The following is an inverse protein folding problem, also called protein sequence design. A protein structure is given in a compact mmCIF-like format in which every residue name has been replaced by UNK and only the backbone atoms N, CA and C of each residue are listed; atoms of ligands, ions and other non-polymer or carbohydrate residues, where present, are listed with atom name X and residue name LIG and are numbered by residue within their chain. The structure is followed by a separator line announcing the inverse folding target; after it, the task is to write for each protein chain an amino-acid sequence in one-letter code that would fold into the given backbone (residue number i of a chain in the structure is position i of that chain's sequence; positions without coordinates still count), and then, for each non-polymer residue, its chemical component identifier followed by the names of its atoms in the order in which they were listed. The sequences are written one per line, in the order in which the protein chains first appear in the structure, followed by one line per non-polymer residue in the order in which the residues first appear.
data_IF_441343865054
#
_entry.id   IF_441343865054
#
_cell.length_a   1.000
_cell.length_b   1.000
_cell.length_c   1.000
_cell.angle_alpha   90.00
_cell.angle_beta   90.00
_cell.angle_gamma   90.00
#
_symmetry.space_group_name_H-M   'P 1'
#
loop_
_entity.id
_entity.type
_entity.pdbx_description
1 polymer ?
#
# COMPACT_ATOMS: atom_id res chain seq x y z
N UNK A 1 17.94 -54.79 33.97
CA UNK A 1 17.33 -53.71 33.82
C UNK A 1 17.54 -52.60 33.04
N UNK A 2 17.26 -52.51 31.59
CA UNK A 2 18.12 -51.38 31.15
C UNK A 2 17.13 -50.15 30.88
N UNK A 3 17.41 -49.11 31.56
CA UNK A 3 16.47 -47.77 31.90
C UNK A 3 16.20 -47.54 30.22
N UNK A 4 15.36 -47.21 29.74
CA UNK A 4 15.75 -46.51 27.86
C UNK A 4 15.44 -45.30 28.39
N UNK A 5 15.63 -44.11 28.60
CA UNK A 5 15.44 -42.81 28.98
C UNK A 5 14.91 -42.01 27.33
N UNK A 6 13.07 -42.16 27.55
CA UNK A 6 12.67 -41.71 26.22
C UNK A 6 13.08 -40.01 26.25
N UNK A 7 13.48 -39.55 25.51
CA UNK A 7 14.00 -38.05 25.45
C UNK A 7 12.80 -37.25 24.31
N UNK A 8 11.74 -37.68 25.13
CA UNK A 8 10.57 -36.74 24.26
C UNK A 8 11.33 -35.00 23.92
N UNK A 9 11.64 -34.63 22.70
CA UNK A 9 12.46 -33.16 22.22
C UNK A 9 10.82 -33.10 21.73
N UNK A 10 10.01 -31.89 22.30
CA UNK A 10 9.26 -30.38 22.26
C UNK A 10 9.53 -29.88 21.43
N UNK A 11 9.68 -30.46 19.98
CA UNK A 11 9.97 -29.34 18.64
C UNK A 11 8.29 -28.27 18.62
N UNK A 12 8.66 -27.07 19.52
CA UNK A 12 7.80 -26.32 19.20
C UNK A 12 8.46 -25.50 18.55
N UNK A 13 7.54 -25.57 17.27
CA UNK A 13 7.64 -24.52 15.83
C UNK A 13 7.30 -23.39 16.57
N UNK A 14 8.62 -22.86 16.96
CA UNK A 14 8.51 -20.74 17.06
C UNK A 14 8.38 -20.76 14.84
N UNK A 15 6.64 -20.30 15.38
CA UNK A 15 6.32 -19.34 14.19
C UNK A 15 6.78 -17.98 14.28
N UNK A 16 7.28 -17.80 13.89
CA UNK A 16 8.23 -16.53 13.81
C UNK A 16 7.37 -15.55 12.43
N UNK A 17 6.40 -15.16 12.60
CA UNK A 17 5.54 -14.52 12.01
C UNK A 17 6.43 -13.26 12.23
N UNK A 18 6.85 -13.05 11.13
CA UNK A 18 7.87 -12.30 10.11
C UNK A 18 7.03 -10.33 10.44
N UNK A 19 7.10 -9.68 11.40
CA UNK A 19 6.12 -8.83 11.42
C UNK A 19 6.84 -7.59 10.28
N UNK A 20 6.04 -6.81 9.74
CA UNK A 20 6.09 -5.55 8.51
C UNK A 20 5.93 -4.67 9.22
N UNK A 21 6.89 -3.43 9.45
CA UNK A 21 6.63 -2.29 10.05
C UNK A 21 6.65 -1.20 8.99
N UNK A 22 6.13 -0.05 8.83
CA UNK A 22 6.33 1.04 8.51
C UNK A 22 7.16 2.30 9.03
N UNK A 23 8.41 2.27 8.43
CA UNK A 23 8.82 3.42 8.85
C UNK A 23 8.96 4.84 7.77
N UNK A 24 8.72 6.09 8.70
CA UNK A 24 8.76 7.40 7.72
C UNK A 24 10.09 7.27 6.62
N UNK A 25 10.23 7.44 5.42
CA UNK A 25 10.95 7.39 4.64
C UNK A 25 11.15 9.13 4.49
N UNK A 26 12.06 9.75 4.57
CA UNK A 26 12.40 11.19 4.24
C UNK A 26 13.75 11.28 3.32
N UNK A 27 13.72 10.36 2.25
CA UNK A 27 14.80 10.57 1.21
C UNK A 27 14.49 11.36 0.00
N UNK A 28 15.42 12.17 0.01
CA UNK A 28 14.93 12.96 -0.73
C UNK A 28 15.47 13.24 -2.52
N UNK A 29 17.07 11.88 -2.28
CA UNK A 29 17.08 11.60 -3.56
C UNK A 29 16.06 10.26 -4.29
N UNK A 30 15.49 9.30 -3.12
CA UNK A 30 14.48 9.03 -4.11
C UNK A 30 13.48 9.31 -4.43
N UNK A 31 12.67 10.26 -3.68
CA UNK A 31 11.88 11.52 -4.09
C UNK A 31 12.09 12.28 -5.71
N UNK A 32 13.11 12.38 -5.54
CA UNK A 32 13.56 12.78 -6.62
C UNK A 32 13.48 12.13 -7.89
N UNK A 33 14.25 10.93 -7.98
CA UNK A 33 14.06 9.43 -8.69
C UNK A 33 12.62 9.06 -9.25
N UNK A 34 11.80 9.08 -8.24
CA UNK A 34 10.47 8.68 -8.36
C UNK A 34 9.41 10.24 -8.96
N UNK A 35 10.10 11.50 -8.96
CA UNK A 35 9.26 12.29 -9.79
C UNK A 35 10.09 12.35 -11.20
N UNK A 36 11.17 11.59 -11.87
CA UNK A 36 11.64 11.39 -13.02
C UNK A 36 11.25 10.12 -13.77
N UNK A 37 11.33 9.25 -12.83
CA UNK A 37 10.52 8.00 -13.35
C UNK A 37 8.84 7.92 -13.70
N UNK A 38 8.20 8.57 -12.93
CA UNK A 38 6.67 8.73 -13.08
C UNK A 38 6.43 9.95 -14.32
N UNK A 39 7.28 10.79 -14.07
CA UNK A 39 8.05 12.07 -15.58
C UNK A 39 8.06 11.09 -16.94
N UNK A 40 8.94 10.24 -16.57
CA UNK A 40 9.01 9.06 -18.17
C UNK A 40 7.59 8.29 -18.18
N UNK A 41 6.94 8.43 -17.22
CA UNK A 41 5.81 6.95 -17.67
C UNK A 41 4.28 8.00 -17.97
N UNK A 42 4.45 9.35 -18.13
CA UNK A 42 3.76 10.49 -18.94
C UNK A 42 2.66 11.53 -17.09
N UNK A 43 3.42 10.62 -15.98
CA UNK A 43 2.74 11.30 -14.84
C UNK A 43 3.62 13.26 -15.09
N UNK A 44 2.71 14.07 -15.24
CA UNK A 44 3.77 15.70 -15.24
C UNK A 44 2.98 16.29 -13.86
N UNK A 45 3.52 17.77 -13.93
CA UNK A 45 3.29 18.17 -12.38
C UNK A 45 3.14 17.41 -10.96
N UNK A 46 4.06 16.61 -10.61
CA UNK A 46 4.41 15.70 -9.87
C UNK A 46 4.27 16.56 -8.73
N UNK A 47 3.57 16.34 -7.46
CA UNK A 47 3.50 16.58 -6.44
C UNK A 47 3.76 15.26 -5.49
N UNK A 48 4.69 14.86 -4.74
CA UNK A 48 5.42 13.96 -3.39
C UNK A 48 4.10 14.04 -1.96
N UNK A 49 4.24 12.95 -1.93
CA UNK A 49 2.86 13.37 -0.33
C UNK A 49 4.17 12.56 0.44
N UNK A 50 5.59 13.50 0.91
CA UNK A 50 6.69 13.31 1.88
C UNK A 50 6.01 12.85 3.00
N UNK A 51 5.64 13.08 3.68
CA UNK A 51 4.42 12.68 5.09
C UNK A 51 3.71 10.72 5.28
N UNK A 52 3.80 11.07 3.73
CA UNK A 52 3.46 9.38 3.97
C UNK A 52 4.27 8.53 2.90
N UNK A 53 5.33 8.91 2.85
CA UNK A 53 6.22 8.03 2.24
C UNK A 53 6.97 7.09 3.59
N UNK A 54 7.18 5.79 3.13
CA UNK A 54 7.45 4.84 4.71
C UNK A 54 8.27 3.71 3.67
N UNK A 55 9.29 3.54 3.93
CA UNK A 55 10.57 2.00 4.08
C UNK A 55 9.26 1.13 5.17
N UNK A 56 9.18 -0.29 4.04
CA UNK A 56 8.53 -1.42 4.34
C UNK A 56 9.39 -2.40 5.02
N UNK A 57 9.49 -2.19 6.16
CA UNK A 57 10.57 -3.43 6.71
C UNK A 57 10.12 -4.31 7.59
N UNK A 58 10.49 -5.90 6.90
CA UNK A 58 10.66 -7.39 7.48
C UNK A 58 11.61 -7.34 8.38
N UNK A 59 11.24 -7.56 9.71
CA UNK A 59 12.03 -7.78 11.10
C UNK A 59 13.55 -7.17 10.90
N UNK A 60 13.31 -5.38 10.26
CA UNK A 60 14.27 -4.52 10.49
C UNK A 60 14.80 -4.81 9.00
N UNK A 61 15.05 -6.00 7.90
CA UNK A 61 15.00 -5.59 6.89
C UNK A 61 13.95 -4.85 5.81
N UNK A 62 14.80 -4.14 4.99
CA UNK A 62 14.03 -3.29 4.19
C UNK A 62 13.65 -4.42 2.97
N UNK A 63 11.97 -4.36 2.78
CA UNK A 63 11.34 -5.21 1.52
C UNK A 63 11.02 -4.35 0.44
N UNK A 64 10.81 -2.94 1.07
CA UNK A 64 10.75 -2.03 0.18
C UNK A 64 10.30 -0.47 0.37
N UNK A 65 9.65 0.49 -0.63
CA UNK A 65 9.72 1.59 0.08
C UNK A 65 8.91 2.60 -0.99
N UNK A 66 7.71 2.88 -0.41
CA UNK A 66 6.30 3.01 -0.88
C UNK A 66 6.47 4.58 -0.88
N UNK A 67 6.14 5.14 -1.69
CA UNK A 67 6.74 7.02 -1.82
C UNK A 67 4.90 7.68 -2.95
N UNK A 68 4.16 8.06 -2.19
CA UNK A 68 2.52 8.22 -2.91
C UNK A 68 3.27 9.56 -3.31
N UNK A 69 2.24 9.62 -4.55
CA UNK A 69 2.44 11.02 -5.58
C UNK A 69 1.21 11.63 -6.08
N UNK A 70 1.17 12.57 -6.39
CA UNK A 70 -0.06 12.99 -7.60
C UNK A 70 0.29 14.01 -8.45
N UNK A 71 -0.26 14.09 -9.53
CA UNK A 71 0.34 14.77 -10.86
C UNK A 71 -1.10 15.14 -11.80
N UNK A 72 -1.10 15.03 -12.96
CA UNK A 72 -1.36 14.77 -14.11
C UNK A 72 -1.21 13.79 -15.52
N UNK A 73 -2.05 12.71 -15.56
CA UNK A 73 -1.49 11.76 -16.23
C UNK A 73 -1.90 12.19 -17.96
N UNK A 74 -0.80 12.42 -18.96
CA UNK A 74 -0.43 12.89 -20.26
C UNK A 74 -0.95 14.16 -20.51
N UNK A 75 -0.64 15.28 -19.27
CA UNK A 75 -1.11 16.45 -18.73
C UNK A 75 -2.66 17.08 -19.07
N UNK A 76 -3.76 15.70 -18.55
CA UNK A 76 -5.11 16.06 -18.53
C UNK A 76 -5.59 15.53 -17.33
N UNK A 77 -5.37 14.59 -17.13
CA UNK A 77 -6.25 13.96 -16.11
C UNK A 77 -5.46 13.62 -14.69
N UNK A 78 -6.12 13.97 -13.81
CA UNK A 78 -5.37 14.37 -12.23
C UNK A 78 -5.24 13.06 -11.54
N UNK A 79 -4.18 12.53 -10.95
CA UNK A 79 -4.14 11.31 -10.84
C UNK A 79 -3.20 10.73 -9.44
N UNK A 80 -3.68 9.96 -8.81
CA UNK A 80 -3.04 9.62 -7.66
C UNK A 80 -1.65 8.36 -8.34
N UNK A 81 -0.54 8.47 -7.49
CA UNK A 81 0.16 7.22 -8.18
C UNK A 81 0.80 6.69 -6.79
N UNK A 82 1.36 5.46 -6.77
CA UNK A 82 1.95 4.96 -5.46
C UNK A 82 3.51 4.52 -6.14
N UNK A 83 4.51 4.82 -5.85
CA UNK A 83 5.71 4.55 -6.27
C UNK A 83 6.34 3.68 -5.45
N UNK A 84 7.23 2.42 -5.99
CA UNK A 84 7.77 1.24 -5.31
C UNK A 84 8.91 1.20 -5.56
N UNK A 85 10.02 1.32 -4.64
CA UNK A 85 11.50 0.91 -4.71
C UNK A 85 11.79 -0.22 -4.11
N UNK A 86 12.57 -0.97 -4.35
CA UNK A 86 12.98 -2.93 -3.77
C UNK A 86 14.65 -1.91 -3.30
N UNK A 87 15.01 -1.00 -3.73
CA UNK A 87 16.58 -0.68 -2.96
C UNK A 87 16.78 0.40 -2.79
N UNK A 88 15.69 1.01 -2.46
CA UNK A 88 15.56 2.36 -1.76
C UNK A 88 16.70 3.73 -2.98
N UNK A 89 16.95 3.31 -4.10
CA UNK A 89 18.05 4.00 -5.13
C UNK A 89 17.00 3.62 -6.78
N UNK A 90 16.16 2.82 -7.17
CA UNK A 90 15.28 2.59 -8.11
C UNK A 90 14.21 2.55 -8.06
N UNK A 91 13.06 3.27 -9.03
CA UNK A 91 11.82 2.96 -8.87
C UNK A 91 11.43 1.49 -9.92
N UNK A 92 11.67 0.52 -8.90
CA UNK A 92 10.80 -0.55 -9.58
C UNK A 92 9.53 -0.60 -10.14
N UNK A 93 8.35 -0.29 -9.40
CA UNK A 93 7.22 0.15 -10.23
C UNK A 93 6.36 1.22 -10.01
N UNK A 94 5.34 1.90 -10.82
CA UNK A 94 4.37 2.71 -10.77
C UNK A 94 3.31 2.18 -10.46
N UNK A 95 2.39 1.92 -9.35
CA UNK A 95 0.88 2.00 -9.64
C UNK A 95 -0.11 2.99 -9.33
N UNK A 96 -0.83 2.97 -10.56
CA UNK A 96 -2.33 4.54 -10.85
C UNK A 96 -3.15 3.91 -9.61
N UNK A 97 -3.35 4.77 -8.77
CA UNK A 97 -4.28 4.54 -7.66
C UNK A 97 -5.82 4.98 -7.66
N UNK A 98 -5.85 6.46 -8.07
CA UNK A 98 -7.14 7.38 -8.00
C UNK A 98 -7.06 7.79 -9.38
N UNK A 99 -8.26 8.25 -10.39
CA UNK A 99 -8.02 9.23 -11.53
C UNK A 99 -7.91 8.11 -13.09
N UNK A 100 -7.58 6.84 -12.65
CA UNK A 100 -7.47 6.04 -13.67
C UNK A 100 -8.34 4.68 -13.36
N UNK A 101 -8.45 3.85 -14.09
CA UNK A 101 -9.25 2.40 -14.03
C UNK A 101 -10.28 2.40 -13.77
N UNK A 102 -10.28 1.95 -12.80
CA UNK A 102 -12.10 1.60 -12.06
C UNK A 102 -12.10 2.68 -11.00
N UNK A 103 -11.30 3.54 -10.98
CA UNK A 103 -11.14 5.10 -9.89
C UNK A 103 -11.24 6.21 -11.18
N UNK A 104 -11.43 5.81 -12.23
CA UNK A 104 -11.91 7.07 -13.62
C UNK A 104 -12.25 8.43 -13.23
N UNK A 105 -13.06 8.45 -12.65
CA UNK A 105 -13.88 9.57 -12.00
C UNK A 105 -13.44 10.13 -10.99
N UNK A 106 -12.88 9.22 -10.44
CA UNK A 106 -12.55 10.10 -9.04
C UNK A 106 -11.25 10.52 -8.85
N UNK A 107 -11.17 11.87 -9.02
CA UNK A 107 -10.42 12.55 -9.42
C UNK A 107 -9.56 12.75 -7.79
N UNK A 108 -7.89 12.81 -8.49
CA UNK A 108 -7.43 12.68 -6.83
C UNK A 108 -6.73 13.87 -6.37
N UNK A 109 -7.47 14.59 -5.13
CA UNK A 109 -7.30 15.56 -4.29
C UNK A 109 -6.25 15.32 -3.45
N UNK A 110 -6.27 14.64 -2.36
CA UNK A 110 -5.41 14.00 -1.13
C UNK A 110 -5.41 12.77 -0.62
N UNK A 111 -3.89 12.48 -0.53
CA UNK A 111 -3.68 11.19 0.60
C UNK A 111 -4.18 11.34 2.04
N UNK A 112 -5.01 11.19 2.59
CA UNK A 112 -5.71 11.25 4.14
C UNK A 112 -4.77 9.90 4.55
N UNK A 113 -4.82 9.04 4.74
CA UNK A 113 -4.10 7.81 5.23
C UNK A 113 -3.59 6.64 4.65
N UNK A 114 -2.76 6.16 5.38
CA UNK A 114 -1.74 5.05 4.62
C UNK A 114 -1.87 4.21 5.90
N UNK A 115 -2.29 3.27 5.95
CA UNK A 115 -2.14 1.72 7.01
C UNK A 115 -1.17 0.41 6.42
N UNK A 116 -1.03 -0.31 7.31
CA UNK A 116 -0.10 -1.57 7.19
C UNK A 116 -1.49 -2.16 8.18
N UNK A 117 -2.15 -3.37 7.30
CA UNK A 117 -3.03 -4.33 7.55
C UNK A 117 -2.69 -5.60 7.24
N UNK A 118 -2.50 -6.68 8.34
CA UNK A 118 -2.35 -8.14 8.41
C UNK A 118 -3.39 -8.64 8.60
N UNK A 119 -3.70 -10.09 7.21
CA UNK A 119 -5.09 -10.74 7.39
C UNK A 119 -4.91 -11.95 6.73
N UNK A 120 -5.20 -13.13 7.27
CA UNK A 120 -5.36 -14.22 6.95
C UNK A 120 -3.67 -14.71 5.86
N UNK A 121 -2.51 -14.65 7.08
CA UNK A 121 -0.94 -14.46 6.72
C UNK A 121 -0.78 -13.47 5.62
N UNK A 122 -1.49 -12.97 4.94
CA UNK A 122 -0.99 -11.43 4.06
C UNK A 122 -1.03 -10.35 4.86
N UNK A 123 0.12 -9.08 4.08
CA UNK A 123 0.11 -7.92 4.35
C UNK A 123 -0.37 -7.23 3.59
N UNK A 124 -1.28 -6.27 3.63
CA UNK A 124 -1.86 -5.39 2.82
C UNK A 124 -1.35 -3.64 3.23
N UNK A 125 -1.32 -2.53 2.38
CA UNK A 125 -1.25 -1.53 2.71
C UNK A 125 -2.19 -0.79 1.93
N UNK A 126 -3.31 -0.02 3.00
CA UNK A 126 -4.71 0.62 2.82
C UNK A 126 -4.54 2.09 2.79
N UNK A 127 -4.89 2.81 1.96
CA UNK A 127 -4.91 3.97 1.60
C UNK A 127 -6.14 4.29 1.71
N UNK A 128 -6.45 5.42 2.15
CA UNK A 128 -7.61 6.33 1.63
C UNK A 128 -7.31 7.20 1.24
N UNK A 129 -7.94 8.04 0.40
CA UNK A 129 -8.37 9.43 -0.39
C UNK A 129 -9.40 10.14 -0.19
N UNK A 130 -8.85 11.38 -0.23
CA UNK A 130 -9.61 12.69 -0.84
C UNK A 130 -10.01 12.15 -2.08
N UNK A 131 -10.94 12.51 -3.14
CA UNK A 131 -11.30 12.39 -4.44
C UNK A 131 -12.71 13.36 -4.54
N UNK A 132 -12.43 14.06 -5.73
CA UNK A 132 -13.19 14.76 -6.44
C UNK A 132 -13.74 14.34 -7.38
N UNK A 133 -15.35 14.21 -7.57
CA UNK A 133 -16.40 13.59 -8.14
C UNK A 133 -16.43 14.85 -9.63
N UNK A 134 -17.15 14.61 -10.86
CA UNK A 134 -17.68 15.06 -11.70
C UNK A 134 -18.82 16.42 -11.80
N UNK A 135 -19.12 16.32 -10.43
CA UNK A 135 -20.10 17.21 -9.86
C UNK A 135 -19.87 18.50 -8.75
N UNK A 136 -18.60 18.33 -8.75
CA UNK A 136 -18.14 19.46 -7.60
C UNK A 136 -17.89 18.93 -6.49
N UNK A 137 -18.42 17.63 -5.59
CA UNK A 137 -18.50 17.17 -4.59
C UNK A 137 -16.55 16.49 -4.23
N UNK A 138 -16.74 16.40 -2.81
CA UNK A 138 -16.08 15.51 -2.62
C UNK A 138 -16.19 14.39 -2.07
N UNK A 139 -15.63 13.22 -2.20
CA UNK A 139 -15.86 11.64 -1.06
C UNK A 139 -13.97 11.33 -0.94
N UNK A 140 -14.42 9.96 0.11
CA UNK A 140 -13.44 9.33 0.11
C UNK A 140 -13.71 8.42 -0.81
N UNK A 141 -12.13 7.56 -0.90
CA UNK A 141 -12.02 6.21 -1.52
C UNK A 141 -10.72 5.44 -1.20
N UNK A 142 -11.51 4.22 -0.90
CA UNK A 142 -10.05 3.19 -0.45
C UNK A 142 -8.83 3.06 -2.12
N UNK A 143 -7.81 2.37 -1.48
CA UNK A 143 -7.10 1.82 -1.89
C UNK A 143 -6.56 1.02 -1.60
N UNK A 144 -6.35 -0.45 -2.02
CA UNK A 144 -5.83 -1.36 -1.44
C UNK A 144 -4.68 -2.01 -2.14
N UNK A 145 -3.03 -1.98 -1.98
CA UNK A 145 -2.20 -2.83 -2.44
C UNK A 145 -1.67 -4.21 -0.91
N UNK A 146 -1.83 -5.39 -1.70
CA UNK A 146 -0.99 -6.82 -1.11
C UNK A 146 0.63 -6.71 -1.29
N UNK A 147 1.18 -6.97 -0.28
CA UNK A 147 2.82 -7.13 -0.18
C UNK A 147 3.21 -8.28 -0.67
N UNK A 148 3.62 -9.01 -1.41
CA UNK A 148 4.36 -10.45 -1.65
C UNK A 148 5.56 -9.97 -1.14
N UNK A 149 5.91 -10.77 0.19
CA UNK A 149 7.32 -10.14 0.91
C UNK A 149 8.49 -10.83 0.28
N UNK A 150 8.39 -12.09 -0.44
CA UNK A 150 9.34 -13.52 -1.24
C UNK A 150 9.58 -12.58 -2.32
N UNK A 151 8.74 -12.11 -3.01
CA UNK A 151 9.04 -11.01 -4.07
C UNK A 151 9.50 -9.60 -3.99
N UNK A 152 9.09 -9.43 -3.37
CA UNK A 152 9.67 -7.77 -2.72
C UNK A 152 8.52 -7.16 -4.00
N UNK A 153 7.39 -7.69 -4.22
CA UNK A 153 6.50 -6.98 -5.58
C UNK A 153 5.39 -6.47 -4.56
N UNK A 154 4.57 -5.13 -4.88
CA UNK A 154 3.50 -5.24 -4.54
C UNK A 154 2.07 -5.18 -5.79
N UNK A 155 0.81 -5.36 -5.38
CA UNK A 155 -0.03 -5.91 -6.39
C UNK A 155 -1.16 -5.09 -6.26
N UNK A 156 -2.09 -4.65 -7.09
CA UNK A 156 -3.33 -4.17 -6.63
C UNK A 156 -4.66 -4.98 -6.11
N UNK A 157 -4.89 -4.77 -5.14
CA UNK A 157 -5.86 -5.54 -4.71
C UNK A 157 -7.34 -4.59 -4.14
N UNK A 158 -7.46 -3.64 -4.91
CA UNK A 158 -8.60 -2.61 -4.65
C UNK A 158 -9.88 -3.30 -4.80
N UNK A 159 -10.19 -4.56 -5.38
CA UNK A 159 -11.54 -4.75 -6.43
C UNK A 159 -12.21 -5.33 -4.58
N UNK A 160 -10.91 -5.99 -3.51
CA UNK A 160 -11.33 -6.30 -2.37
C UNK A 160 -12.37 -5.45 -1.53
N UNK A 161 -11.86 -4.56 -1.81
CA UNK A 161 -12.99 -3.30 -0.65
C UNK A 161 -13.66 -2.25 -1.39
N UNK A 162 -13.71 -2.59 -2.94
CA UNK A 162 -15.33 -1.97 -3.67
C UNK A 162 -16.12 -2.52 -2.85
N UNK A 163 -16.69 -3.17 -2.08
CA UNK A 163 -18.10 -3.26 -1.05
C UNK A 163 -17.54 -2.13 -0.41
N UNK A 164 -16.93 -1.80 0.00
CA UNK A 164 -16.87 -0.25 1.29
C UNK A 164 -16.86 0.81 0.40
N UNK A 165 -17.05 1.03 -1.09
CA UNK A 165 -17.03 2.59 -1.81
C UNK A 165 -17.86 3.49 -1.10
N UNK A 166 -19.24 2.48 -1.37
CA UNK A 166 -20.61 3.20 -1.49
C UNK A 166 -21.40 2.72 -0.24
N UNK A 167 -20.60 2.76 1.25
CA UNK A 167 -20.99 3.05 2.28
C UNK A 167 -21.27 4.06 3.38
N UNK A 168 -22.31 3.74 3.50
CA UNK A 168 -22.33 5.76 4.76
C UNK A 168 -21.38 5.11 6.19
N UNK A 169 -20.29 4.58 6.41
CA UNK A 169 -19.34 4.23 7.01
C UNK A 169 -17.96 5.33 6.83
N UNK A 170 -17.52 5.82 7.69
CA UNK A 170 -16.80 6.72 8.04
C UNK A 170 -14.89 5.76 7.28
N UNK A 171 -15.08 5.92 6.34
CA UNK A 171 -13.77 5.54 5.29
C UNK A 171 -12.74 5.80 6.00
N UNK A 172 -11.90 4.80 6.60
CA UNK A 172 -10.69 4.20 7.52
C UNK A 172 -10.23 3.16 6.93
N UNK A 173 -8.95 2.98 7.63
CA UNK A 173 -8.29 2.04 7.57
C UNK A 173 -8.47 0.52 8.36
N UNK A 174 -9.19 1.46 9.91
CA UNK A 174 -9.72 0.58 10.29
C UNK A 174 -10.99 -0.29 9.76
N UNK A 175 -11.69 0.62 9.27
CA UNK A 175 -13.04 -0.14 8.75
C UNK A 175 -12.17 -1.66 7.48
N UNK A 176 -11.21 -0.89 6.86
CA UNK A 176 -10.69 -1.87 5.60
C UNK A 176 -10.06 -3.38 6.44
N UNK A 177 -9.34 -2.77 7.83
CA UNK A 177 -8.94 -3.90 8.18
C UNK A 177 -9.98 -4.46 9.04
N UNK A 178 -10.90 -4.40 9.15
CA UNK A 178 -12.48 -5.17 9.47
C UNK A 178 -13.14 -5.74 8.84
N UNK A 179 -13.12 -5.55 7.37
CA UNK A 179 -13.36 -5.69 5.87
C UNK A 179 -12.54 -7.39 5.78
N UNK A 180 -11.50 -6.82 5.67
CA UNK A 180 -10.48 -7.79 5.03
C UNK A 180 -10.63 -9.15 6.17
N UNK A 181 -10.56 -8.67 7.29
CA UNK A 181 -10.67 -10.04 8.63
C UNK A 181 -12.13 -10.86 7.79
N UNK A 182 -13.19 -10.42 8.10
CA UNK A 182 -14.19 -10.72 7.44
C UNK A 182 -14.30 -11.60 5.93
N UNK A 183 -13.79 -10.68 4.80
CA UNK A 183 -13.34 -11.64 3.96
C UNK A 183 -13.04 -12.83 3.24
N UNK A 184 -11.34 -12.99 4.35
CA UNK A 184 -10.22 -13.54 4.31
C UNK A 184 -10.23 -14.94 5.08
N UNK A 185 -11.68 -14.53 6.32
CA UNK A 185 -11.45 -15.84 7.39
C UNK A 185 -12.76 -16.49 7.55
N UNK A 186 -13.11 -16.34 6.36
CA UNK A 186 -14.61 -17.20 5.52
C UNK A 186 -13.93 -18.46 4.86
#
# INVERSE_FOLDING_TARGET
MKKTLLLIMLTVSLQSHAAISLVKNNDASLMKTTIEDANKRGIVDIKIQEEQAFDVNENNNNIGTIIPGKGFYKNYYPVCFISWSTDKKTISNIVLSMGNGDFEFSQCENLDAVGKIESAGKTFIGFVYSVGLPDDRTEKNYFLLEIDKNKKTITDKSNIVDALQNTDEIKSITAIRKHLKKEMEK
#
